data_IF_848385740567
#
_entry.id   IF_848385740567
#
_cell.length_a   1.000
_cell.length_b   1.000
_cell.length_c   1.000
_cell.angle_alpha   90.00
_cell.angle_beta   90.00
_cell.angle_gamma   90.00
#
_symmetry.space_group_name_H-M   'P 1'
#
loop_
_entity.id
_entity.type
_entity.pdbx_description
1 polymer ?
#
# COMPACT_ATOMS: atom_id res chain seq x y z
N UNK A 1 23.57 24.58 1.64
CA UNK A 1 23.32 25.90 1.48
C UNK A 1 21.92 25.84 1.50
N UNK A 2 21.12 26.80 2.12
CA UNK A 2 19.95 27.16 2.24
C UNK A 2 19.87 28.82 1.95
N UNK A 3 18.90 29.09 0.49
CA UNK A 3 19.23 30.37 -0.05
C UNK A 3 17.82 30.53 -0.54
N UNK A 4 17.61 31.92 -0.15
CA UNK A 4 16.19 32.70 -0.08
C UNK A 4 15.63 33.55 1.07
N UNK A 5 14.24 33.58 0.61
CA UNK A 5 13.48 33.83 1.95
C UNK A 5 12.77 33.01 2.49
N UNK A 6 12.10 33.32 3.51
CA UNK A 6 11.28 32.25 4.61
C UNK A 6 10.51 31.50 3.82
N UNK A 7 10.00 32.19 3.28
CA UNK A 7 8.48 31.98 2.03
C UNK A 7 8.78 31.31 0.70
N UNK A 8 10.20 31.35 0.41
CA UNK A 8 10.21 30.94 -0.97
C UNK A 8 12.40 30.44 -0.28
N UNK A 9 12.60 29.33 -0.31
CA UNK A 9 14.03 28.68 -0.08
C UNK A 9 14.34 27.61 -1.17
N UNK A 10 15.46 27.79 -1.36
CA UNK A 10 16.20 26.39 -2.27
C UNK A 10 17.26 25.72 -1.11
N UNK A 11 16.44 24.94 -1.12
CA UNK A 11 17.33 23.78 -0.07
C UNK A 11 18.45 23.15 -1.06
N UNK A 12 19.91 22.59 -0.49
CA UNK A 12 20.53 21.96 -1.56
C UNK A 12 21.31 21.50 -0.34
N UNK A 13 21.71 20.32 -0.17
CA UNK A 13 22.21 19.76 0.35
C UNK A 13 22.53 18.31 1.62
N UNK A 14 23.26 18.09 2.35
CA UNK A 14 23.40 16.52 2.90
C UNK A 14 22.77 17.52 4.75
N UNK A 15 21.73 16.59 4.88
CA UNK A 15 21.46 16.63 6.27
C UNK A 15 22.17 15.49 7.57
N UNK A 16 22.68 15.68 8.25
CA UNK A 16 23.04 14.71 9.56
C UNK A 16 22.44 14.46 10.24
N UNK A 17 21.85 13.49 10.70
CA UNK A 17 20.90 13.08 11.77
C UNK A 17 20.91 11.98 12.69
N UNK A 18 20.83 11.76 13.98
CA UNK A 18 20.84 10.18 14.71
C UNK A 18 20.13 8.85 13.51
N UNK A 19 19.12 9.34 12.88
CA UNK A 19 18.63 8.53 11.75
C UNK A 19 19.38 8.26 10.65
N UNK A 20 20.66 8.76 10.30
CA UNK A 20 20.99 8.85 8.98
C UNK A 20 21.10 10.21 8.18
N UNK A 21 21.79 9.71 6.99
CA UNK A 21 22.00 11.23 5.99
C UNK A 21 20.70 11.51 4.81
N UNK A 22 20.36 12.47 4.74
CA UNK A 22 19.05 12.89 4.22
C UNK A 22 20.15 13.88 3.16
N UNK A 23 19.92 13.22 1.82
CA UNK A 23 20.73 14.78 0.80
C UNK A 23 18.90 15.01 0.35
N UNK A 24 18.83 16.32 0.29
CA UNK A 24 17.65 17.62 -0.46
C UNK A 24 18.59 18.31 -1.36
N UNK A 25 17.56 18.43 -2.59
CA UNK A 25 17.85 18.92 -3.65
C UNK A 25 16.65 19.32 -4.18
N UNK A 26 15.73 21.20 -3.87
CA UNK A 26 14.61 21.26 -3.98
C UNK A 26 14.31 22.80 -3.73
N UNK A 27 13.36 22.85 -3.97
CA UNK A 27 12.33 24.63 -3.48
C UNK A 27 11.34 24.31 -2.26
N UNK A 28 11.27 24.66 -1.53
CA UNK A 28 10.14 24.77 -0.09
C UNK A 28 10.08 26.08 0.63
N UNK A 29 8.22 25.95 0.14
CA UNK A 29 7.70 27.43 0.02
C UNK A 29 6.98 26.84 1.56
N UNK A 30 6.88 28.15 2.39
CA UNK A 30 6.27 28.60 4.02
C UNK A 30 5.21 29.45 3.60
N UNK A 31 4.20 29.25 4.04
CA UNK A 31 3.11 30.45 4.01
C UNK A 31 3.63 31.23 5.37
N UNK A 32 3.53 32.35 4.81
CA UNK A 32 3.22 33.42 6.36
C UNK A 32 2.75 33.43 7.26
N UNK A 33 2.35 32.23 7.55
CA UNK A 33 1.30 32.04 8.81
C UNK A 33 1.96 30.63 9.34
N UNK A 34 2.91 29.87 8.76
CA UNK A 34 3.47 28.87 8.89
C UNK A 34 2.51 27.75 9.03
N UNK A 35 1.69 27.74 8.72
CA UNK A 35 0.43 26.87 8.12
C UNK A 35 0.42 25.62 6.84
N UNK A 36 0.86 26.08 6.35
CA UNK A 36 1.14 25.29 4.91
C UNK A 36 2.63 25.28 3.97
N UNK A 37 2.92 24.41 3.95
CA UNK A 37 4.13 24.40 2.95
C UNK A 37 4.44 23.30 2.38
N UNK A 38 4.62 23.79 1.07
CA UNK A 38 5.40 23.35 -0.48
C UNK A 38 6.11 22.86 -0.63
N UNK A 39 7.01 21.91 -1.32
CA UNK A 39 7.85 20.90 -1.31
C UNK A 39 8.23 20.38 -2.96
N UNK A 40 9.20 20.59 -3.75
CA UNK A 40 8.81 20.40 -4.88
C UNK A 40 11.01 19.86 -5.30
N UNK A 41 11.07 19.00 -5.36
CA UNK A 41 12.68 17.94 -5.18
C UNK A 41 12.94 17.08 -5.35
N UNK A 42 14.08 16.43 -4.87
CA UNK A 42 14.31 15.26 -4.80
C UNK A 42 15.15 14.77 -3.35
N UNK A 43 14.46 14.00 -2.84
CA UNK A 43 15.26 13.67 -1.52
C UNK A 43 15.87 12.17 -1.48
N UNK A 44 16.77 12.29 -0.42
CA UNK A 44 17.64 10.75 -1.15
C UNK A 44 18.48 10.30 0.16
N UNK A 45 18.90 9.03 0.58
CA UNK A 45 19.51 8.63 1.15
C UNK A 45 19.87 7.38 0.93
N UNK A 46 21.38 6.81 1.16
CA UNK A 46 21.77 5.52 1.27
C UNK A 46 21.46 4.81 2.53
N UNK A 47 21.57 5.18 3.56
CA UNK A 47 21.20 4.26 4.61
C UNK A 47 20.24 5.17 5.82
N UNK A 48 19.10 5.05 6.09
CA UNK A 48 18.07 6.00 7.04
C UNK A 48 17.31 4.77 7.67
N UNK A 49 17.10 5.32 9.02
CA UNK A 49 16.88 4.37 9.86
C UNK A 49 15.21 4.66 10.01
N UNK A 50 14.46 4.22 9.67
CA UNK A 50 13.12 4.78 9.04
C UNK A 50 11.83 3.95 10.14
N UNK A 51 12.13 2.62 10.99
CA UNK A 51 11.92 2.08 12.24
C UNK A 51 11.98 2.62 13.13
N UNK A 52 13.20 3.53 13.48
CA UNK A 52 13.00 4.36 14.86
C UNK A 52 12.36 5.69 14.24
N UNK A 53 12.21 6.51 13.10
CA UNK A 53 11.48 7.57 12.68
C UNK A 53 10.45 7.40 12.63
N UNK A 54 9.48 6.23 12.91
CA UNK A 54 8.12 5.77 12.84
C UNK A 54 7.89 4.81 14.05
N UNK A 55 8.93 5.03 15.11
CA UNK A 55 8.46 4.26 16.17
C UNK A 55 8.05 2.98 15.96
N UNK A 56 8.75 1.83 14.76
CA UNK A 56 8.05 0.28 14.28
C UNK A 56 9.17 -0.48 14.69
N UNK A 57 9.11 -1.76 15.24
CA UNK A 57 10.48 -2.69 15.60
C UNK A 57 10.37 -3.55 14.03
N UNK A 58 9.83 -3.71 13.37
CA UNK A 58 9.78 -4.68 12.31
C UNK A 58 10.12 -3.79 11.06
N UNK A 59 10.33 -2.74 11.00
CA UNK A 59 11.30 -2.02 10.13
C UNK A 59 12.39 -1.12 10.79
N UNK A 60 13.29 -1.69 9.51
CA UNK A 60 14.67 -1.00 9.64
C UNK A 60 15.23 -0.41 8.82
N UNK A 61 15.98 -0.60 8.21
CA UNK A 61 17.48 0.80 7.54
C UNK A 61 16.68 0.76 5.90
N UNK A 62 16.71 1.95 5.44
CA UNK A 62 16.05 2.24 3.75
C UNK A 62 16.79 2.87 3.44
N UNK A 63 17.36 2.84 1.87
CA UNK A 63 18.00 3.41 1.26
C UNK A 63 17.41 4.03 0.01
N UNK A 64 16.86 5.18 -0.28
CA UNK A 64 16.16 5.65 -1.67
C UNK A 64 16.04 6.86 -2.15
N UNK A 65 16.40 7.15 -3.14
CA UNK A 65 15.74 8.13 -4.22
C UNK A 65 14.90 8.24 -4.61
N UNK A 66 13.74 9.39 -4.44
CA UNK A 66 12.90 9.90 -4.53
C UNK A 66 12.71 11.44 -4.80
N UNK A 67 11.79 11.50 -5.89
CA UNK A 67 11.13 12.84 -6.68
C UNK A 67 9.88 13.23 -6.02
N UNK A 68 9.86 14.38 -5.48
CA UNK A 68 8.54 14.68 -4.30
C UNK A 68 7.97 16.17 -4.64
N UNK A 69 6.82 16.22 -5.27
CA UNK A 69 5.81 17.39 -5.67
C UNK A 69 4.59 17.08 -4.86
N UNK A 70 4.77 18.00 -3.81
CA UNK A 70 3.85 17.64 -2.28
C UNK A 70 3.39 19.06 -1.59
N UNK A 71 2.42 19.17 -0.99
CA UNK A 71 1.91 20.05 0.35
C UNK A 71 1.52 19.43 1.07
N UNK A 72 1.67 20.14 2.41
CA UNK A 72 0.94 20.04 3.80
C UNK A 72 0.61 21.01 4.25
N UNK A 73 -0.58 20.95 5.35
CA UNK A 73 -1.02 21.76 6.01
C UNK A 73 -0.59 21.32 7.48
N UNK A 74 -0.84 22.02 8.45
CA UNK A 74 -1.13 22.00 9.81
C UNK A 74 -0.83 20.38 10.54
N UNK A 75 -2.11 20.00 9.68
CA UNK A 75 -2.88 18.37 10.23
C UNK A 75 -2.75 17.17 9.28
N UNK A 76 -2.44 17.46 7.74
CA UNK A 76 -2.09 16.61 6.96
C UNK A 76 -1.54 16.41 5.55
N UNK A 77 -1.25 15.80 4.67
CA UNK A 77 -0.44 16.20 3.68
C UNK A 77 -1.67 16.51 2.57
N UNK A 78 -1.96 17.60 1.80
CA UNK A 78 -3.27 17.55 0.70
C UNK A 78 -2.92 17.23 -0.07
N UNK A 79 -1.57 16.91 -1.06
CA UNK A 79 -1.50 16.48 -2.44
C UNK A 79 0.01 16.27 -2.35
N UNK A 80 0.65 14.59 -2.54
CA UNK A 80 1.69 14.62 -2.75
C UNK A 80 1.76 13.74 -4.24
N UNK A 81 2.75 13.98 -5.05
CA UNK A 81 3.17 13.63 -6.16
C UNK A 81 4.58 12.55 -5.16
N UNK A 82 4.40 11.59 -5.85
CA UNK A 82 6.28 10.95 -5.29
C UNK A 82 6.48 9.59 -6.00
N UNK A 83 7.39 9.81 -6.86
CA UNK A 83 8.38 8.69 -7.40
C UNK A 83 9.40 8.69 -7.10
N UNK A 84 9.86 7.23 -6.60
CA UNK A 84 10.67 6.72 -5.70
C UNK A 84 11.36 5.36 -6.11
N UNK A 85 12.84 5.04 -6.00
CA UNK A 85 13.03 4.03 -6.26
C UNK A 85 14.14 3.42 -5.03
N UNK A 86 13.31 2.91 -4.24
CA UNK A 86 14.01 2.25 -2.66
C UNK A 86 15.07 1.01 -3.23
N UNK A 87 16.18 1.18 -3.10
CA UNK A 87 17.06 0.17 -3.23
C UNK A 87 17.13 -0.75 -2.74
N UNK A 88 16.72 -0.58 -1.35
CA UNK A 88 16.69 -1.61 -0.44
C UNK A 88 15.52 -1.12 0.96
N UNK A 89 14.87 -1.88 1.69
CA UNK A 89 14.24 -1.76 2.99
C UNK A 89 14.63 -3.00 4.07
N UNK A 90 14.15 -3.18 4.87
CA UNK A 90 14.20 -3.98 6.02
C UNK A 90 13.19 -4.15 6.40
N UNK A 91 12.07 -5.48 6.61
CA UNK A 91 11.06 -5.48 6.82
C UNK A 91 11.09 -7.00 7.89
N UNK A 92 10.60 -7.10 9.03
CA UNK A 92 10.37 -8.16 9.36
C UNK A 92 12.13 -9.14 9.31
N UNK A 93 12.68 -8.24 9.59
CA UNK A 93 14.59 -8.78 9.12
C UNK A 93 15.02 -9.28 8.12
N UNK A 94 13.95 -9.50 7.04
CA UNK A 94 14.60 -9.48 5.60
C UNK A 94 14.61 -8.35 4.47
N UNK A 95 15.51 -8.11 3.86
CA UNK A 95 16.42 -6.96 3.22
C UNK A 95 15.52 -6.76 1.65
N UNK A 96 14.58 -6.25 1.86
CA UNK A 96 13.80 -5.87 0.12
C UNK A 96 14.47 -5.15 -0.90
N UNK A 97 14.47 -5.80 -1.85
CA UNK A 97 15.52 -4.97 -2.50
C UNK A 97 14.43 -4.55 -3.93
N UNK A 98 15.21 -3.49 -4.91
CA UNK A 98 14.72 -3.26 -6.16
C UNK A 98 13.18 -2.62 -6.32
N UNK A 99 12.67 -1.78 -5.13
CA UNK A 99 11.52 -1.47 -5.31
C UNK A 99 11.18 -0.07 -5.98
N UNK A 100 10.16 0.14 -6.59
CA UNK A 100 9.24 1.02 -7.21
C UNK A 100 8.15 1.61 -6.68
N UNK A 101 8.03 2.74 -7.06
CA UNK A 101 6.91 3.21 -6.40
C UNK A 101 6.94 4.62 -7.24
N UNK A 102 5.45 4.53 -7.72
CA UNK A 102 4.91 5.56 -8.59
C UNK A 102 3.46 5.91 -7.78
N UNK A 103 3.53 7.56 -7.46
CA UNK A 103 2.09 6.97 -6.56
C UNK A 103 1.63 9.16 -6.26
N UNK A 104 0.35 8.91 -6.28
CA UNK A 104 -0.14 10.13 -6.02
C UNK A 104 -1.04 10.26 -4.66
N UNK A 105 -0.76 11.25 -2.83
CA UNK A 105 -1.77 11.48 -2.32
C UNK A 105 -2.70 12.28 -2.97
N UNK A 106 -3.76 12.24 -2.85
CA UNK A 106 -4.97 13.54 -2.40
C UNK A 106 -5.91 13.38 -1.52
N UNK A 107 -5.44 14.07 -0.07
CA UNK A 107 -6.20 14.32 0.84
C UNK A 107 -6.22 12.59 1.51
N UNK A 108 -7.49 12.14 1.45
CA UNK A 108 -7.93 10.71 2.06
C UNK A 108 -7.49 9.57 0.97
N UNK A 109 -6.87 9.69 0.16
CA UNK A 109 -7.11 8.98 -1.27
C UNK A 109 -5.66 8.91 -1.69
N UNK A 110 -5.27 7.03 -1.90
CA UNK A 110 -3.79 7.35 -2.72
C UNK A 110 -4.27 6.28 -3.92
N UNK A 111 -3.36 6.50 -5.27
CA UNK A 111 -3.11 6.15 -5.99
C UNK A 111 -2.06 6.28 -6.83
N UNK A 112 -1.54 4.53 -7.64
CA UNK A 112 -0.17 4.49 -8.06
C UNK A 112 0.10 3.10 -8.81
N UNK A 113 1.02 3.06 -8.67
CA UNK A 113 1.82 1.86 -9.01
C UNK A 113 3.27 1.92 -7.68
N UNK A 114 3.47 0.37 -7.87
CA UNK A 114 4.23 -0.03 -6.51
C UNK A 114 4.16 -1.58 -6.94
N UNK A 115 6.27 -1.59 -7.48
CA UNK A 115 6.73 -3.23 -7.56
C UNK A 115 7.79 -3.25 -6.65
N UNK A 116 8.14 -4.88 -6.17
CA UNK A 116 9.24 -5.21 -5.92
C UNK A 116 9.69 -6.40 -6.97
N UNK A 117 11.18 -5.97 -7.02
CA UNK A 117 11.47 -7.33 -7.90
C UNK A 117 12.63 -7.54 -7.46
N UNK A 118 12.47 -8.22 -6.54
CA UNK A 118 13.36 -9.09 -5.40
C UNK A 118 13.51 -10.81 -5.88
N UNK A 119 14.46 -11.22 -5.35
CA UNK A 119 14.37 -12.81 -5.85
C UNK A 119 14.01 -13.81 -5.46
N UNK A 120 13.13 -13.03 -3.88
CA UNK A 120 12.30 -14.38 -3.42
C UNK A 120 10.84 -13.72 -3.26
N UNK A 121 10.73 -12.54 -3.96
CA UNK A 121 8.86 -12.24 -4.25
C UNK A 121 9.45 -10.80 -5.28
N UNK A 122 8.30 -11.03 -6.49
CA UNK A 122 8.34 -10.42 -7.78
C UNK A 122 6.84 -9.70 -7.50
N UNK A 123 6.39 -8.49 -7.57
CA UNK A 123 5.36 -8.02 -7.14
C UNK A 123 4.90 -6.94 -7.82
N UNK A 124 4.17 -6.84 -8.52
CA UNK A 124 3.55 -4.94 -9.02
C UNK A 124 1.95 -5.12 -8.52
N UNK A 125 1.74 -3.75 -7.70
CA UNK A 125 0.35 -3.59 -7.66
C UNK A 125 0.27 -2.33 -7.95
N UNK A 126 -1.10 -1.98 -8.68
CA UNK A 126 -1.59 -0.79 -9.71
C UNK A 126 -2.86 -0.72 -9.03
N UNK A 127 -2.94 0.61 -8.21
CA UNK A 127 -4.57 0.87 -8.13
C UNK A 127 -5.27 2.38 -7.27
N UNK A 128 -5.95 2.28 -6.72
CA UNK A 128 -6.64 3.01 -5.56
C UNK A 128 -7.14 2.72 -4.33
N UNK A 129 -6.99 3.68 -3.12
CA UNK A 129 -7.41 3.69 -1.98
C UNK A 129 -7.75 5.29 -1.50
N UNK A 130 -9.06 4.83 -1.11
CA UNK A 130 -9.82 5.96 -0.73
C UNK A 130 -10.17 5.48 0.77
N UNK A 131 -10.49 6.19 2.01
CA UNK A 131 -10.81 6.08 3.13
C UNK A 131 -11.39 7.32 3.89
N UNK A 132 -11.72 8.02 3.05
CA UNK A 132 -12.82 8.94 3.30
C UNK A 132 -14.17 8.43 3.93
N UNK A 133 -14.52 8.88 5.12
CA UNK A 133 -15.74 8.40 6.21
C UNK A 133 -16.97 8.01 5.13
N UNK A 134 -16.85 9.07 3.97
CA UNK A 134 -18.21 9.17 3.09
C UNK A 134 -18.18 7.96 1.75
N UNK A 135 -17.09 7.36 1.52
CA UNK A 135 -16.86 6.75 0.57
C UNK A 135 -15.52 5.99 0.66
N UNK A 136 -15.75 5.18 1.30
CA UNK A 136 -14.55 4.48 0.92
C UNK A 136 -14.34 3.33 0.35
N UNK A 137 -13.13 3.21 -0.35
CA UNK A 137 -12.79 2.30 -1.65
C UNK A 137 -11.59 1.46 -1.91
N UNK A 138 -11.59 0.47 -2.37
CA UNK A 138 -9.76 -0.27 -2.47
C UNK A 138 -10.67 -0.27 -3.48
N UNK A 139 -9.50 -0.27 -4.91
CA UNK A 139 -9.38 -1.11 -6.14
C UNK A 139 -7.98 -1.23 -6.72
N UNK A 140 -7.78 -2.46 -6.57
CA UNK A 140 -6.04 -2.93 -6.68
C UNK A 140 -6.39 -4.13 -7.58
N UNK A 141 -5.21 -3.96 -8.62
CA UNK A 141 -4.63 -5.31 -9.56
C UNK A 141 -3.49 -5.50 -8.23
N UNK A 142 -3.16 -6.87 -8.11
CA UNK A 142 -1.93 -7.21 -8.10
C UNK A 142 -1.52 -8.74 -8.90
N UNK A 143 -0.19 -8.17 -9.17
CA UNK A 143 0.28 -9.75 -10.27
C UNK A 143 1.70 -10.13 -8.95
N UNK A 144 1.59 -11.18 -8.82
CA UNK A 144 2.53 -12.07 -7.76
C UNK A 144 3.40 -13.21 -8.48
N UNK A 145 4.75 -13.04 -8.92
CA UNK A 145 5.46 -14.32 -9.07
C UNK A 145 6.52 -14.35 -8.15
N UNK A 146 6.94 -15.57 -8.01
CA UNK A 146 7.90 -15.78 -7.02
C UNK A 146 7.97 -15.65 -5.73
N UNK A 147 6.65 -15.65 -5.39
CA UNK A 147 6.76 -15.10 -3.50
C UNK A 147 7.09 -16.66 -3.22
N UNK A 148 8.54 -16.48 -2.32
CA UNK A 148 9.24 -17.42 -0.83
C UNK A 148 8.28 -16.91 0.06
N UNK A 149 7.25 -17.34 0.75
CA UNK A 149 6.81 -16.99 2.14
C UNK A 149 7.80 -17.01 3.04
N UNK A 150 8.78 -18.47 3.53
CA UNK A 150 9.57 -18.91 4.08
C UNK A 150 10.92 -17.57 4.24
N UNK A 151 11.96 -17.50 2.88
CA UNK A 151 12.63 -16.61 2.66
C UNK A 151 12.41 -15.21 3.39
N UNK A 152 11.15 -14.63 2.96
CA UNK A 152 10.75 -13.31 3.52
C UNK A 152 10.32 -13.43 5.05
N UNK A 153 10.22 -14.29 5.57
CA UNK A 153 9.99 -14.13 7.03
C UNK A 153 8.89 -14.48 7.26
N UNK A 154 8.16 -14.12 6.09
CA UNK A 154 6.12 -14.38 6.56
C UNK A 154 5.75 -15.45 7.04
N UNK A 155 6.41 -16.62 7.25
CA UNK A 155 6.02 -18.00 7.85
C UNK A 155 7.54 -18.97 7.70
N UNK A 156 7.55 -19.81 9.37
CA UNK A 156 8.62 -20.80 9.39
C UNK A 156 8.33 -22.18 8.94
N UNK A 157 6.77 -22.07 8.52
CA UNK A 157 6.18 -23.35 7.52
C UNK A 157 6.36 -23.50 5.90
N UNK A 158 6.91 -24.55 5.68
CA UNK A 158 7.02 -24.71 4.23
C UNK A 158 7.89 -24.10 2.99
N UNK A 159 9.28 -24.40 3.90
CA UNK A 159 11.02 -23.34 3.29
C UNK A 159 10.91 -23.63 1.96
N UNK A 160 10.20 -24.42 1.09
CA UNK A 160 10.30 -24.91 -0.16
C UNK A 160 8.90 -24.42 -1.14
N UNK A 161 8.08 -23.28 -0.16
CA UNK A 161 7.35 -23.04 -0.70
C UNK A 161 7.07 -21.97 -1.70
N UNK A 162 6.57 -21.71 -2.78
CA UNK A 162 6.30 -20.69 -3.56
C UNK A 162 4.70 -20.29 -4.56
N UNK A 163 4.88 -19.29 -4.50
CA UNK A 163 3.05 -18.81 -4.48
C UNK A 163 3.83 -17.85 -6.28
N UNK A 164 2.21 -17.94 -6.60
CA UNK A 164 1.95 -16.89 -8.11
C UNK A 164 0.69 -16.93 -7.88
N UNK A 165 0.04 -15.71 -8.26
CA UNK A 165 -0.92 -15.58 -8.62
C UNK A 165 -1.50 -13.79 -9.00
N UNK A 166 -2.47 -13.88 -9.55
CA UNK A 166 -3.19 -12.35 -9.97
C UNK A 166 -4.23 -12.04 -9.24
N UNK A 167 -4.58 -11.05 -8.40
CA UNK A 167 -5.65 -10.86 -8.20
C UNK A 167 -6.01 -9.35 -8.30
N UNK A 168 -7.36 -9.00 -8.49
CA UNK A 168 -8.22 -8.03 -8.32
C UNK A 168 -9.09 -7.99 -7.25
N UNK A 169 -8.96 -6.94 -7.14
CA UNK A 169 -9.72 -6.55 -5.60
C UNK A 169 -10.27 -5.19 -6.04
N UNK A 170 -12.22 -5.07 -5.98
CA UNK A 170 -12.80 -3.68 -5.76
C UNK A 170 -13.79 -3.93 -4.91
N UNK A 171 -13.29 -2.80 -3.70
CA UNK A 171 -14.32 -3.11 -2.64
C UNK A 171 -14.67 -1.84 -2.15
N UNK A 172 -16.04 -1.55 -1.91
CA UNK A 172 -16.56 -0.04 -1.10
C UNK A 172 -17.32 -0.36 -0.22
N UNK A 173 -17.30 1.03 0.79
CA UNK A 173 -18.29 0.66 2.10
C UNK A 173 -18.19 2.47 2.45
N UNK A 174 -19.37 2.29 2.93
CA UNK A 174 -19.60 3.80 3.42
C UNK A 174 -20.21 4.02 4.75
N UNK A 175 -20.06 5.30 5.21
CA UNK A 175 -20.69 5.67 6.91
C UNK A 175 -20.04 4.87 7.84
N UNK A 176 -20.39 5.17 9.21
CA UNK A 176 -19.96 4.59 10.37
C UNK A 176 -20.21 2.90 10.76
N UNK A 177 -20.96 2.26 9.73
CA UNK A 177 -21.50 0.61 9.72
C UNK A 177 -20.60 0.50 8.45
N UNK A 178 -19.64 0.47 8.29
CA UNK A 178 -18.62 0.30 6.93
C UNK A 178 -18.70 -1.29 6.77
N UNK A 179 -18.77 -2.65 7.94
CA UNK A 179 -19.14 -3.86 7.37
C UNK A 179 -20.26 -4.30 6.95
N UNK A 180 -21.40 -3.28 7.49
CA UNK A 180 -23.05 -3.46 7.05
C UNK A 180 -23.28 -3.36 5.55
N UNK A 181 -21.76 -1.93 5.09
CA UNK A 181 -22.50 -0.98 3.87
C UNK A 181 -21.09 -1.97 2.98
N UNK A 182 -20.35 -2.62 3.23
CA UNK A 182 -19.61 -3.41 2.29
C UNK A 182 -19.52 -4.45 0.97
N UNK A 183 -19.56 -4.06 0.08
CA UNK A 183 -20.05 -4.81 -1.23
C UNK A 183 -18.47 -4.46 -2.25
N UNK A 184 -18.28 -4.83 -3.31
CA UNK A 184 -17.56 -5.92 -4.17
C UNK A 184 -17.57 -6.87 -4.50
N UNK A 185 -15.89 -7.07 -4.85
CA UNK A 185 -15.43 -8.82 -5.17
C UNK A 185 -13.79 -8.71 -5.34
N UNK A 186 -13.75 -9.85 -4.45
CA UNK A 186 -12.46 -10.23 -4.80
C UNK A 186 -11.99 -11.63 -5.66
N UNK A 187 -11.02 -10.93 -6.67
CA UNK A 187 -10.93 -12.19 -7.83
C UNK A 187 -9.69 -12.29 -7.73
N UNK A 188 -8.76 -14.15 -7.38
CA UNK A 188 -7.94 -14.49 -7.28
C UNK A 188 -7.98 -15.29 -8.62
N UNK A 189 -7.13 -14.95 -9.34
CA UNK A 189 -6.89 -15.59 -10.75
C UNK A 189 -5.51 -16.32 -10.92
N UNK A 190 -5.69 -17.92 -11.31
CA UNK A 190 -4.36 -18.08 -11.64
C UNK A 190 -3.44 -18.50 -10.10
N UNK A 191 -4.11 -19.07 -9.80
CA UNK A 191 -3.10 -19.04 -7.98
C UNK A 191 -2.53 -20.70 -8.41
N UNK A 192 -1.36 -20.59 -8.29
CA UNK A 192 -0.25 -21.56 -8.11
C UNK A 192 0.56 -21.56 -7.03
N UNK A 193 0.42 -23.03 -6.44
CA UNK A 193 1.55 -22.89 -4.86
C UNK A 193 2.22 -24.43 -5.37
N UNK A 194 3.35 -24.09 -4.98
CA UNK A 194 4.16 -25.29 -5.10
C UNK A 194 5.02 -25.43 -3.69
N UNK A 195 5.11 -26.70 -3.44
CA UNK A 195 5.56 -27.00 -2.41
C UNK A 195 6.60 -28.31 -2.13
N UNK A 196 7.78 -28.09 -2.69
CA UNK A 196 9.02 -28.74 -3.27
C UNK A 196 8.59 -29.41 -4.36
N UNK A 197 8.10 -30.90 -4.64
CA UNK A 197 7.83 -31.71 -5.66
C UNK A 197 6.08 -31.30 -5.49
N UNK A 198 5.21 -31.22 -4.91
CA UNK A 198 3.69 -30.76 -4.79
C UNK A 198 3.50 -29.25 -5.40
N UNK A 199 2.39 -29.64 -6.35
CA UNK A 199 1.82 -28.79 -7.07
C UNK A 199 0.58 -28.27 -6.84
N UNK A 200 -0.32 -27.31 -6.56
CA UNK A 200 -1.25 -27.19 -6.67
C UNK A 200 -1.54 -26.02 -7.22
N UNK A 201 -3.23 -26.06 -8.03
CA UNK A 201 -3.26 -25.10 -9.15
C UNK A 201 -4.79 -24.91 -9.08
N UNK A 202 -5.29 -23.54 -8.59
CA UNK A 202 -6.35 -22.89 -8.51
C UNK A 202 -6.76 -22.37 -9.68
N UNK A 203 -7.56 -22.21 -10.80
CA UNK A 203 -7.93 -21.32 -12.07
C UNK A 203 -8.31 -20.07 -11.66
N UNK A 204 -9.37 -20.36 -11.05
CA UNK A 204 -9.61 -18.92 -10.36
C UNK A 204 -10.77 -19.24 -9.00
N UNK A 205 -10.70 -18.41 -8.15
CA UNK A 205 -11.42 -18.06 -7.09
C UNK A 205 -12.11 -16.60 -6.91
N UNK A 206 -13.49 -16.45 -6.77
CA UNK A 206 -14.38 -15.08 -6.83
C UNK A 206 -15.17 -15.24 -5.57
N UNK A 207 -14.89 -14.12 -4.55
CA UNK A 207 -15.79 -13.85 -3.77
C UNK A 207 -16.58 -12.42 -4.50
N UNK A 208 -17.77 -12.94 -4.22
CA UNK A 208 -18.68 -11.39 -4.33
C UNK A 208 -19.68 -10.81 -2.99
N UNK A 209 -19.77 -10.18 -2.52
CA UNK A 209 -20.15 -9.22 -1.62
C UNK A 209 -20.91 -8.10 -1.91
N UNK A 210 -22.36 -8.55 -1.63
CA UNK A 210 -23.52 -7.67 -2.20
C UNK A 210 -24.24 -7.59 -1.05
N UNK A 211 -24.78 -5.97 -1.46
CA UNK A 211 -26.05 -5.93 -0.19
C UNK A 211 -27.51 -5.63 -1.04
N UNK A 212 -28.14 -6.64 -0.77
CA UNK A 212 -29.54 -6.75 -0.71
C UNK A 212 -30.59 -5.94 0.30
N UNK A 213 -31.91 -5.38 -0.16
CA UNK A 213 -32.66 -4.99 0.61
C UNK A 213 -33.83 -5.82 0.40
N UNK A 214 -33.96 -6.70 1.36
CA UNK A 214 -35.52 -7.34 0.86
C UNK A 214 -36.46 -7.34 1.64
N UNK A 215 -37.88 -6.69 2.09
CA UNK A 215 -38.52 -6.65 3.00
C UNK A 215 -38.22 -5.69 4.53
N UNK A 216 -37.69 -4.48 3.71
CA UNK A 216 -37.18 -3.21 4.32
C UNK A 216 -36.18 -3.57 5.01
N UNK A 217 -35.36 -4.95 5.19
CA UNK A 217 -34.36 -5.47 5.94
C UNK A 217 -33.59 -5.99 4.83
N UNK A 218 -32.06 -4.76 5.62
CA UNK A 218 -30.50 -5.32 4.84
C UNK A 218 -30.04 -6.53 5.15
N UNK A 219 -29.73 -6.74 4.11
CA UNK A 219 -29.05 -8.55 3.66
C UNK A 219 -27.84 -8.36 2.81
N UNK A 220 -26.74 -9.19 3.69
CA UNK A 220 -25.30 -9.19 3.09
C UNK A 220 -25.13 -10.47 2.71
N UNK A 221 -25.19 -10.79 1.21
CA UNK A 221 -24.98 -11.68 -0.10
C UNK A 221 -23.52 -11.65 -0.12
N UNK A 222 -22.98 -12.88 0.70
CA UNK A 222 -21.44 -13.56 0.27
C UNK A 222 -21.43 -14.89 -0.17
N UNK A 223 -20.69 -14.37 -1.61
CA UNK A 223 -20.83 -15.79 -2.51
C UNK A 223 -18.80 -16.30 -2.94
N UNK A 224 -18.87 -17.23 -2.70
CA UNK A 224 -17.89 -17.94 -3.00
C UNK A 224 -17.69 -18.90 -3.98
N UNK A 225 -17.10 -18.66 -5.30
CA UNK A 225 -17.19 -19.36 -6.34
C UNK A 225 -15.96 -19.86 -6.65
N UNK A 226 -14.97 -21.01 -6.70
CA UNK A 226 -13.72 -21.44 -7.14
C UNK A 226 -13.53 -22.65 -7.65
N UNK A 227 -13.07 -23.42 -8.72
CA UNK A 227 -12.79 -24.69 -9.25
C UNK A 227 -13.17 -25.92 -8.34
N UNK A 228 -12.95 -25.68 -7.31
CA UNK A 228 -13.23 -26.91 -6.32
C UNK A 228 -14.80 -26.71 -5.33
N UNK A 229 -14.97 -24.91 -5.06
CA UNK A 229 -16.29 -25.06 -4.19
C UNK A 229 -17.21 -24.12 -4.53
N UNK A 230 -18.40 -23.77 -4.30
CA UNK A 230 -19.42 -23.09 -4.57
C UNK A 230 -19.99 -22.49 -3.38
N UNK A 231 -19.88 -21.56 -2.68
CA UNK A 231 -20.60 -21.75 -1.49
C UNK A 231 -21.68 -20.86 -1.50
N UNK A 232 -22.61 -20.02 -0.88
CA UNK A 232 -23.40 -18.72 -0.62
C UNK A 232 -24.04 -18.74 0.64
N UNK A 233 -23.78 -17.73 1.43
CA UNK A 233 -24.11 -17.09 2.44
C UNK A 233 -24.80 -15.64 2.28
N UNK A 234 -25.86 -15.68 3.26
CA UNK A 234 -26.53 -15.04 3.66
C UNK A 234 -26.88 -14.30 4.99
N UNK A 235 -26.20 -13.12 5.35
CA UNK A 235 -26.40 -13.13 6.57
C UNK A 235 -27.09 -11.73 6.37
N UNK A 236 -28.30 -11.82 7.89
CA UNK A 236 -28.33 -10.70 8.45
C UNK A 236 -28.41 -10.07 9.40
N UNK A 237 -28.23 -8.81 9.11
CA UNK A 237 -28.20 -7.79 10.81
C UNK A 237 -29.03 -7.35 10.57
N UNK A 238 -29.83 -7.14 12.43
CA UNK A 238 -30.60 -6.75 13.08
C UNK A 238 -29.83 -5.54 13.49
N UNK A 239 -30.47 -4.14 12.74
CA UNK A 239 -30.16 -2.90 13.64
C UNK A 239 -30.72 -3.10 15.10
N UNK A 240 -29.99 -2.95 15.77
CA UNK A 240 -30.05 -2.36 17.20
C UNK A 240 -30.41 -0.95 16.92
N UNK A 241 -31.47 -0.72 17.12
CA UNK A 241 -31.82 0.53 17.11
C UNK A 241 -31.28 1.22 18.64
#
# INVERSE_FOLDING_TARGET
DINGRFEDMFLHGTFSTALGRIQVNGNLQIDSTLTQAEFLGDISSSSFQLGKLVNNVDLGEIAFNANIDGNIDTTSIRHCIANANIQHIEYLGYTYQDILFDGELRGESVSGNFSIKDENINITINGLANWSKKDTRLDITAHLENLCPNAIHLTDKYPEMTLNTTAYISLSTFGKQWIDNLSGHIIIDSLEVQNGSKQAVMEQMKLLIDNDIKEGKKHHRIQLQSDFVTASFSLQFYAHS
#
